data_IF_290957832311
#
_entry.id   IF_290957832311
#
_cell.length_a   1.000
_cell.length_b   1.000
_cell.length_c   1.000
_cell.angle_alpha   90.00
_cell.angle_beta   90.00
_cell.angle_gamma   90.00
#
_symmetry.space_group_name_H-M   'P 1'
#
loop_
_entity.id
_entity.type
_entity.pdbx_description
1 polymer ?
#
# COMPACT_ATOMS: atom_id res chain seq x y z
N UNK A 1 2.99 26.85 -2.06
CA UNK A 1 3.96 26.11 -1.50
C UNK A 1 4.92 26.62 -0.67
N UNK A 2 5.10 26.72 0.44
CA UNK A 2 5.67 27.23 1.89
C UNK A 2 6.61 26.04 2.49
N UNK A 3 7.64 25.71 1.96
CA UNK A 3 8.65 24.76 2.99
C UNK A 3 9.22 25.60 4.12
N UNK A 4 8.63 25.63 5.20
CA UNK A 4 9.38 26.30 6.54
C UNK A 4 10.46 25.00 7.28
N UNK A 5 11.88 25.30 7.22
CA UNK A 5 12.49 24.18 7.76
C UNK A 5 12.46 24.39 9.06
N UNK A 6 12.21 24.09 10.43
CA UNK A 6 12.17 24.10 11.75
C UNK A 6 13.42 23.18 12.11
N UNK A 7 14.19 23.46 12.82
CA UNK A 7 15.49 22.66 13.82
C UNK A 7 16.87 22.69 12.60
N UNK A 8 17.48 23.08 13.63
CA UNK A 8 19.15 22.53 13.30
C UNK A 8 19.86 21.88 13.89
N UNK A 9 20.53 21.03 13.19
CA UNK A 9 21.55 19.58 12.90
C UNK A 9 22.31 19.70 14.30
N UNK A 10 21.97 19.20 15.41
CA UNK A 10 23.31 18.75 16.05
C UNK A 10 23.45 17.36 16.73
N UNK A 11 25.06 17.22 16.45
CA UNK A 11 25.52 16.01 15.96
C UNK A 11 25.45 14.87 17.14
N UNK A 12 24.50 13.79 17.71
CA UNK A 12 24.64 13.04 18.41
C UNK A 12 23.43 12.15 18.67
N UNK A 13 22.44 12.09 17.71
CA UNK A 13 21.68 10.56 18.59
C UNK A 13 20.88 9.60 17.45
N UNK A 14 20.60 8.76 17.75
CA UNK A 14 20.07 7.84 16.50
C UNK A 14 19.19 7.98 16.28
N UNK A 15 18.62 7.54 14.81
CA UNK A 15 17.69 8.17 13.91
C UNK A 15 16.07 7.82 14.25
N UNK A 16 15.85 9.15 14.81
CA UNK A 16 14.73 9.04 14.77
C UNK A 16 14.08 9.59 13.63
N UNK A 17 12.76 8.48 13.06
CA UNK A 17 11.77 8.73 11.76
C UNK A 17 11.08 9.93 12.02
N UNK A 18 11.38 10.51 11.08
CA UNK A 18 10.79 11.70 10.76
C UNK A 18 9.22 11.17 9.69
N UNK A 19 8.23 11.13 10.43
CA UNK A 19 6.87 10.92 9.41
C UNK A 19 6.77 12.49 8.85
N UNK A 20 6.31 12.28 7.58
CA UNK A 20 6.22 13.18 7.01
C UNK A 20 4.78 13.27 6.57
N UNK A 21 3.91 14.24 7.18
CA UNK A 21 2.46 14.45 7.22
C UNK A 21 2.13 15.10 6.27
N UNK A 22 1.89 15.39 4.61
CA UNK A 22 1.60 15.97 3.76
C UNK A 22 0.33 16.45 4.32
N UNK A 23 -0.20 18.12 4.37
CA UNK A 23 -1.61 18.32 4.65
C UNK A 23 -1.91 19.04 3.09
N UNK A 24 -2.71 18.74 2.58
CA UNK A 24 -3.26 19.55 1.59
C UNK A 24 -4.32 20.58 2.40
N UNK A 25 -4.31 21.75 1.64
CA UNK A 25 -5.11 22.68 2.09
C UNK A 25 -5.78 23.46 1.13
N UNK A 26 -7.17 23.10 0.73
CA UNK A 26 -8.29 23.70 -0.08
C UNK A 26 -7.67 25.36 -0.34
N UNK A 27 -7.41 25.96 -1.65
CA UNK A 27 -7.73 27.74 -1.45
C UNK A 27 -8.61 27.88 -2.49
N UNK A 28 -9.66 28.69 -1.67
CA UNK A 28 -10.49 29.62 -2.11
C UNK A 28 -10.67 30.51 -1.34
N UNK A 29 -10.45 31.58 -1.31
CA UNK A 29 -11.00 32.88 -0.94
C UNK A 29 -12.28 33.31 -2.14
N UNK A 30 -13.64 33.50 -2.05
CA UNK A 30 -14.88 34.34 -2.47
C UNK A 30 -14.40 35.35 -2.64
N UNK A 31 -14.63 35.51 -3.99
CA UNK A 31 -14.96 37.08 -4.73
C UNK A 31 -15.96 37.94 -4.22
N UNK A 32 -16.30 38.73 -3.66
CA UNK A 32 -17.33 40.01 -3.52
C UNK A 32 -18.04 39.95 -4.78
N UNK A 33 -18.84 39.73 -5.50
CA UNK A 33 -19.53 40.97 -6.42
C UNK A 33 -21.04 41.72 -6.20
N UNK A 34 -20.51 42.67 -6.07
CA UNK A 34 -21.78 43.85 -5.35
C UNK A 34 -22.39 44.19 -6.62
N UNK A 35 -23.53 44.16 -6.76
CA UNK A 35 -24.97 44.32 -7.06
C UNK A 35 -25.90 43.60 -7.96
N UNK A 36 -26.97 43.20 -7.26
CA UNK A 36 -28.72 43.95 -7.88
C UNK A 36 -29.80 43.51 -6.98
N UNK A 37 -30.24 44.43 -6.62
CA UNK A 37 -31.86 44.62 -6.40
C UNK A 37 -33.19 43.05 -5.98
N UNK A 38 -33.20 43.25 -4.92
CA UNK A 38 -34.24 42.36 -4.26
C UNK A 38 -35.82 41.74 -4.99
N UNK A 39 -35.69 41.10 -5.16
CA UNK A 39 -37.47 40.39 -5.19
C UNK A 39 -37.30 39.27 -4.51
N UNK A 40 -38.53 39.20 -3.40
CA UNK A 40 -38.33 38.30 -2.06
C UNK A 40 -38.99 36.97 -2.81
N UNK A 41 -37.90 35.65 -2.55
CA UNK A 41 -37.95 34.71 -2.81
C UNK A 41 -39.17 33.86 -1.59
N UNK A 42 -39.96 33.16 -2.17
CA UNK A 42 -41.40 32.52 -1.50
C UNK A 42 -40.39 31.49 -0.41
N UNK A 43 -40.62 31.20 0.64
CA UNK A 43 -40.28 30.26 1.77
C UNK A 43 -40.41 28.77 1.23
N UNK A 44 -38.88 29.03 0.40
CA UNK A 44 -38.47 26.78 0.13
C UNK A 44 -38.60 26.32 1.59
N UNK A 45 -39.39 25.31 2.01
CA UNK A 45 -39.08 24.57 3.57
C UNK A 45 -37.49 24.08 3.36
N UNK A 46 -36.57 24.18 4.63
CA UNK A 46 -35.30 23.94 4.27
C UNK A 46 -35.31 22.33 4.03
N UNK A 47 -34.52 21.90 3.29
CA UNK A 47 -34.41 20.47 2.42
C UNK A 47 -33.63 20.02 4.05
N UNK A 48 -33.92 18.98 4.27
CA UNK A 48 -33.23 18.70 5.24
C UNK A 48 -31.82 18.22 5.43
N UNK A 49 -30.93 18.52 5.67
CA UNK A 49 -29.19 18.55 5.50
C UNK A 49 -29.23 17.04 6.25
N UNK A 50 -28.81 16.42 4.95
CA UNK A 50 -28.47 15.47 5.07
C UNK A 50 -27.28 15.18 6.28
N UNK A 51 -27.06 14.18 6.79
CA UNK A 51 -26.49 13.97 8.38
C UNK A 51 -25.08 14.27 8.08
N UNK A 52 -24.25 15.12 8.29
CA UNK A 52 -22.75 15.15 8.30
C UNK A 52 -22.56 13.19 8.86
N UNK A 53 -22.31 12.51 7.56
CA UNK A 53 -21.60 11.53 8.52
C UNK A 53 -20.32 11.38 9.16
N UNK A 54 -20.45 11.11 10.06
CA UNK A 54 -19.04 11.20 10.91
C UNK A 54 -17.89 10.33 10.18
N UNK A 55 -16.83 11.15 10.36
CA UNK A 55 -15.48 10.50 9.04
C UNK A 55 -15.19 8.58 10.06
N UNK A 56 -15.53 7.90 8.90
CA UNK A 56 -14.95 6.84 9.61
C UNK A 56 -13.40 6.53 10.21
N UNK A 57 -13.31 6.43 11.56
CA UNK A 57 -11.84 6.29 12.07
C UNK A 57 -10.97 4.96 11.67
N UNK A 58 -10.16 5.04 10.54
CA UNK A 58 -9.15 3.97 10.17
C UNK A 58 -8.88 3.31 11.69
N UNK A 59 -9.03 1.42 11.57
CA UNK A 59 -8.71 0.96 12.91
C UNK A 59 -8.08 -0.33 12.49
N UNK A 60 -7.03 -1.13 12.96
CA UNK A 60 -6.79 -2.71 13.08
C UNK A 60 -7.58 -3.06 14.04
N UNK A 61 -8.10 -4.33 13.20
CA UNK A 61 -9.01 -4.78 14.32
C UNK A 61 -7.88 -5.69 15.93
N UNK A 62 -8.41 -5.37 16.65
CA UNK A 62 -7.42 -5.57 18.27
C UNK A 62 -7.82 -7.57 18.29
N UNK A 63 -6.48 -7.49 18.96
CA UNK A 63 -6.22 -9.32 19.24
C UNK A 63 -7.35 -9.24 20.09
N UNK A 64 -7.95 -10.47 19.85
CA UNK A 64 -8.62 -11.12 21.17
C UNK A 64 -7.85 -12.50 21.90
N UNK A 65 -9.00 -13.15 22.50
CA UNK A 65 -8.62 -14.46 23.19
C UNK A 65 -8.92 -15.27 22.08
N UNK A 66 -8.40 -16.50 21.79
CA UNK A 66 -9.13 -17.14 20.50
C UNK A 66 -10.63 -17.94 20.58
N UNK A 67 -11.17 -17.98 19.97
CA UNK A 67 -13.07 -18.54 20.22
C UNK A 67 -13.34 -19.20 19.08
N UNK A 68 -13.35 -20.85 19.24
CA UNK A 68 -13.40 -21.71 18.60
C UNK A 68 -14.71 -21.44 17.15
N UNK A 69 -14.49 -21.40 15.88
CA UNK A 69 -15.36 -21.08 15.22
C UNK A 69 -15.46 -22.30 13.62
N UNK A 70 -16.65 -22.02 13.20
CA UNK A 70 -16.71 -23.21 12.11
C UNK A 70 -16.31 -22.71 10.58
N UNK A 71 -16.23 -23.51 9.78
CA UNK A 71 -16.19 -22.92 8.39
C UNK A 71 -16.90 -23.64 7.96
N UNK A 72 -17.93 -22.92 7.08
CA UNK A 72 -19.49 -23.38 6.19
C UNK A 72 -18.56 -24.68 5.21
N UNK A 73 -17.75 -24.55 4.73
CA UNK A 73 -17.19 -25.46 3.85
C UNK A 73 -16.99 -26.70 3.72
N UNK A 74 -17.48 -27.80 3.22
CA UNK A 74 -17.22 -29.10 3.03
C UNK A 74 -15.65 -29.50 2.88
N UNK A 75 -14.63 -29.60 3.49
CA UNK A 75 -13.55 -30.75 3.43
C UNK A 75 -12.44 -30.34 2.36
N UNK A 76 -12.30 -29.36 1.94
CA UNK A 76 -10.95 -28.58 1.36
C UNK A 76 -10.66 -27.28 2.34
N UNK A 77 -9.75 -26.50 2.47
CA UNK A 77 -9.95 -25.52 3.49
C UNK A 77 -8.30 -24.94 3.54
N UNK A 78 -7.97 -24.41 2.69
CA UNK A 78 -6.62 -24.33 2.33
C UNK A 78 -5.26 -25.50 1.62
N UNK A 79 -4.68 -24.92 0.60
CA UNK A 79 -4.14 -25.69 -0.19
C UNK A 79 -4.30 -26.74 -0.59
N UNK A 80 -6.07 -27.48 -0.47
CA UNK A 80 -5.82 -28.76 -0.81
C UNK A 80 -6.32 -29.72 0.56
N UNK A 81 -5.61 -29.21 1.44
CA UNK A 81 -5.51 -29.78 3.15
C UNK A 81 -6.93 -29.44 3.57
N UNK A 82 -7.69 -30.77 4.72
CA UNK A 82 -8.47 -30.11 5.32
C UNK A 82 -7.60 -29.34 6.89
N UNK A 83 -9.06 -28.38 7.28
CA UNK A 83 -9.07 -27.56 8.35
C UNK A 83 -9.64 -28.55 9.79
N UNK A 84 -8.88 -28.67 10.79
CA UNK A 84 -9.34 -29.47 11.44
C UNK A 84 -9.44 -28.57 12.82
N UNK A 85 -8.91 -27.64 12.92
CA UNK A 85 -9.34 -26.30 13.97
C UNK A 85 -9.08 -25.07 13.25
N UNK A 86 -10.11 -24.49 13.68
CA UNK A 86 -10.36 -22.88 13.59
C UNK A 86 -10.68 -21.83 14.85
N UNK A 87 -10.31 -21.44 14.96
CA UNK A 87 -10.60 -20.22 16.12
C UNK A 87 -10.22 -18.53 15.26
N UNK A 88 -11.58 -17.57 15.67
CA UNK A 88 -11.23 -15.96 15.56
C UNK A 88 -10.40 -15.56 16.58
N UNK A 89 -9.18 -14.93 16.29
CA UNK A 89 -8.00 -14.31 17.02
C UNK A 89 -8.54 -13.27 17.06
N UNK A 90 -9.18 -12.10 15.85
CA UNK A 90 -9.32 -10.76 16.08
C UNK A 90 -10.60 -10.67 15.72
N UNK A 91 -11.54 -9.71 15.63
CA UNK A 91 -12.82 -9.65 15.56
C UNK A 91 -13.29 -7.96 15.29
N UNK A 92 -13.75 -7.19 14.58
CA UNK A 92 -14.61 -6.25 14.44
C UNK A 92 -15.61 -6.32 13.57
N UNK A 93 -16.63 -5.23 14.12
CA UNK A 93 -17.93 -4.81 13.46
C UNK A 93 -18.15 -3.34 12.74
N UNK A 94 -18.77 -3.24 11.73
CA UNK A 94 -19.05 -2.30 10.99
C UNK A 94 -20.08 -2.18 9.66
N UNK A 95 -21.23 -1.36 9.51
CA UNK A 95 -21.51 -1.14 8.60
C UNK A 95 -20.64 -0.94 7.37
N UNK A 96 -20.57 -1.87 6.30
CA UNK A 96 -19.89 -2.17 5.52
C UNK A 96 -20.71 -1.97 3.67
N UNK A 97 -21.63 -2.01 4.37
CA UNK A 97 -22.64 -1.92 2.89
C UNK A 97 -23.55 -0.58 3.67
N UNK A 98 -23.87 0.30 4.26
CA UNK A 98 -24.13 1.43 4.53
C UNK A 98 -25.87 0.71 4.74
N UNK A 99 -25.92 -0.64 5.04
CA UNK A 99 -27.42 -0.60 5.34
C UNK A 99 -28.21 -0.58 6.96
N UNK A 100 -27.57 0.16 7.78
CA UNK A 100 -27.56 0.20 9.19
C UNK A 100 -27.17 -0.99 9.72
N UNK A 101 -26.80 -2.32 9.65
CA UNK A 101 -26.99 -3.27 10.44
C UNK A 101 -25.12 -3.98 10.12
N UNK A 102 -24.50 -3.92 11.38
CA UNK A 102 -22.82 -4.16 11.50
C UNK A 102 -22.95 -5.53 10.44
N UNK A 103 -22.20 -5.69 9.81
CA UNK A 103 -21.11 -6.33 9.15
C UNK A 103 -19.53 -7.66 10.19
N UNK A 104 -19.87 -8.80 10.74
CA UNK A 104 -18.54 -9.03 11.30
C UNK A 104 -17.60 -9.15 10.57
N UNK A 105 -16.38 -8.25 10.93
CA UNK A 105 -14.94 -9.02 9.74
C UNK A 105 -13.74 -9.54 11.06
N UNK A 106 -13.40 -10.77 10.78
CA UNK A 106 -12.92 -11.48 11.79
C UNK A 106 -11.70 -11.87 10.88
N UNK A 107 -10.83 -12.40 11.79
CA UNK A 107 -9.27 -12.90 11.34
C UNK A 107 -9.44 -14.37 12.18
N UNK A 108 -9.41 -15.35 11.46
CA UNK A 108 -9.67 -16.20 11.69
C UNK A 108 -8.07 -17.81 11.22
N UNK A 109 -7.64 -18.14 12.48
CA UNK A 109 -6.79 -18.99 12.40
C UNK A 109 -6.60 -20.43 12.16
N UNK A 110 -6.65 -20.83 11.83
CA UNK A 110 -6.67 -22.30 10.80
C UNK A 110 -5.46 -23.46 11.15
N UNK A 111 -5.92 -24.48 11.47
CA UNK A 111 -4.75 -25.27 11.26
C UNK A 111 -5.04 -26.56 10.51
N UNK A 112 -4.18 -27.12 9.69
CA UNK A 112 -4.72 -28.43 8.56
C UNK A 112 -4.10 -29.66 9.88
N UNK A 113 -4.61 -31.05 8.99
CA UNK A 113 -4.50 -32.06 9.49
C UNK A 113 -3.02 -32.28 9.65
N UNK A 114 -1.71 -31.66 9.44
CA UNK A 114 -0.97 -31.47 9.91
C UNK A 114 -0.31 -30.64 10.90
N UNK A 115 -1.07 -30.03 11.67
CA UNK A 115 -0.75 -28.89 12.44
C UNK A 115 0.05 -27.58 11.82
N UNK A 116 -0.11 -27.61 10.92
CA UNK A 116 0.14 -26.08 9.57
C UNK A 116 -0.61 -24.74 10.39
N UNK A 117 -0.51 -23.86 10.73
CA UNK A 117 -1.30 -22.78 10.98
C UNK A 117 -1.57 -21.78 9.85
N UNK A 118 -2.66 -21.45 9.46
CA UNK A 118 -2.50 -20.22 8.57
C UNK A 118 -3.45 -19.26 8.94
N UNK A 119 -3.62 -18.04 8.61
CA UNK A 119 -4.96 -17.10 8.58
C UNK A 119 -5.43 -16.57 7.45
N UNK A 120 -6.45 -16.55 7.79
CA UNK A 120 -7.75 -16.15 6.61
C UNK A 120 -8.49 -15.22 7.32
N UNK A 121 -9.10 -13.83 6.35
CA UNK A 121 -10.17 -13.07 6.06
C UNK A 121 -11.44 -13.59 6.47
N UNK A 122 -12.78 -13.52 7.11
CA UNK A 122 -13.78 -13.35 7.11
C UNK A 122 -14.45 -11.70 7.28
N UNK A 123 -15.77 -12.28 6.14
CA UNK A 123 -16.48 -11.16 6.47
C UNK A 123 -17.95 -11.57 6.62
N UNK A 124 -19.08 -11.27 7.50
CA UNK A 124 -20.11 -12.25 8.02
C UNK A 124 -21.27 -11.00 8.06
N UNK A 125 -22.14 -11.47 6.66
CA UNK A 125 -23.33 -10.62 7.31
C UNK A 125 -24.34 -11.82 7.37
N UNK A 126 -25.26 -11.36 9.14
CA UNK A 126 -26.33 -12.55 9.07
C UNK A 126 -25.74 -14.02 9.38
N UNK A 127 -26.42 -14.69 8.23
CA UNK A 127 -26.14 -16.19 7.84
C UNK A 127 -24.97 -16.31 6.79
N UNK A 128 -24.64 -15.45 6.06
CA UNK A 128 -24.10 -15.56 4.79
C UNK A 128 -22.33 -14.69 4.99
N UNK A 129 -21.13 -15.80 4.93
CA UNK A 129 -20.44 -15.80 4.89
C UNK A 129 -19.33 -15.49 3.65
N UNK A 130 -18.01 -14.74 3.74
CA UNK A 130 -17.07 -14.95 3.02
C UNK A 130 -16.10 -15.12 3.81
N UNK A 131 -15.52 -15.96 3.54
CA UNK A 131 -14.06 -16.52 3.87
C UNK A 131 -12.77 -16.46 2.30
N UNK A 132 -11.72 -15.37 2.92
CA UNK A 132 -10.63 -15.68 1.92
C UNK A 132 -10.01 -17.20 1.60
N UNK A 133 -9.63 -17.94 0.44
CA UNK A 133 -8.94 -19.41 0.44
C UNK A 133 -9.95 -20.32 0.12
N UNK A 134 -11.01 -19.99 0.36
CA UNK A 134 -12.08 -20.86 0.16
C UNK A 134 -13.22 -20.69 -0.86
N UNK A 135 -13.35 -19.73 -1.52
CA UNK A 135 -13.97 -19.64 -2.64
C UNK A 135 -12.81 -19.68 -4.07
N UNK A 136 -12.95 -19.51 -5.50
CA UNK A 136 -12.38 -20.06 -6.29
C UNK A 136 -10.92 -19.53 -6.50
N UNK A 137 -10.00 -20.56 -6.58
CA UNK A 137 -8.37 -20.25 -6.40
C UNK A 137 -8.30 -18.98 -7.02
N UNK A 138 -8.67 -18.26 -8.05
CA UNK A 138 -8.56 -16.97 -9.31
C UNK A 138 -9.10 -16.39 -8.91
N UNK A 139 -10.01 -15.90 -7.70
CA UNK A 139 -11.16 -14.75 -6.75
C UNK A 139 -10.15 -14.45 -5.46
N UNK A 140 -9.45 -15.65 -4.92
CA UNK A 140 -9.32 -15.67 -3.54
C UNK A 140 -7.46 -15.68 -2.93
N UNK A 141 -7.05 -14.82 -2.17
CA UNK A 141 -5.72 -14.83 -2.06
C UNK A 141 -5.40 -15.71 -0.79
N UNK A 142 -4.44 -16.43 -1.21
CA UNK A 142 -4.36 -17.92 -0.22
C UNK A 142 -3.76 -17.42 1.39
N UNK A 143 -4.42 -18.56 2.00
CA UNK A 143 -3.94 -18.31 3.69
C UNK A 143 -2.64 -17.70 4.31
N UNK A 144 -2.29 -16.96 4.69
CA UNK A 144 -1.09 -16.65 5.66
C UNK A 144 -0.48 -16.91 6.50
N UNK A 145 0.98 -16.96 7.02
CA UNK A 145 1.30 -17.30 7.85
C UNK A 145 0.76 -16.44 9.47
N UNK A 146 1.05 -14.75 9.13
CA UNK A 146 0.69 -13.95 9.71
C UNK A 146 -0.13 -13.29 9.30
N UNK A 147 -1.20 -12.53 9.74
CA UNK A 147 -1.56 -11.57 9.27
C UNK A 147 -2.42 -10.37 10.03
N UNK A 148 -2.43 -9.44 9.45
CA UNK A 148 -2.91 -8.53 9.98
C UNK A 148 -4.76 -7.36 9.36
N UNK A 149 -5.84 -7.14 9.76
CA UNK A 149 -6.80 -6.57 9.47
C UNK A 149 -7.16 -5.14 9.64
N UNK A 150 -7.65 -4.19 8.84
CA UNK A 150 -7.94 -2.78 9.36
C UNK A 150 -8.85 -2.58 8.70
N UNK A 151 -9.90 -1.84 9.02
CA UNK A 151 -10.98 -1.23 8.70
C UNK A 151 -11.14 0.28 8.09
N UNK A 152 -10.97 1.01 7.13
CA UNK A 152 -10.82 1.95 6.87
C UNK A 152 -11.51 2.54 5.52
N UNK A 153 -11.93 4.16 5.75
CA UNK A 153 -12.66 4.72 4.54
C UNK A 153 -12.06 5.64 3.82
N UNK A 154 -10.86 5.36 2.77
CA UNK A 154 -10.56 5.94 2.57
C UNK A 154 -10.69 7.38 1.56
N UNK A 155 -11.81 7.28 0.91
CA UNK A 155 -12.64 7.71 -0.10
C UNK A 155 -13.48 8.87 0.35
N UNK A 156 -13.85 8.25 1.68
CA UNK A 156 -14.89 9.22 2.72
C UNK A 156 -16.59 9.23 2.28
N UNK A 157 -16.26 8.07 1.18
CA UNK A 157 -18.11 7.85 0.67
C UNK A 157 -18.91 6.96 1.96
N UNK A 158 -18.75 6.55 3.05
CA UNK A 158 -19.62 5.96 4.27
C UNK A 158 -19.22 5.06 3.96
N UNK A 159 -18.39 3.94 3.02
CA UNK A 159 -18.63 2.62 3.31
C UNK A 159 -17.57 2.03 3.32
N UNK A 160 -16.70 1.49 4.34
CA UNK A 160 -15.41 1.31 5.10
C UNK A 160 -15.24 -0.12 4.39
N UNK A 161 -13.90 0.12 3.36
CA UNK A 161 -13.20 -0.97 3.10
C UNK A 161 -12.48 -1.92 4.17
N UNK A 162 -12.40 -3.00 3.74
CA UNK A 162 -11.89 -4.49 4.76
C UNK A 162 -10.08 -3.96 3.69
N UNK A 163 -9.25 -3.91 4.47
CA UNK A 163 -7.56 -4.25 4.50
C UNK A 163 -7.30 -5.35 5.11
N UNK A 164 -6.54 -6.30 4.43
CA UNK A 164 -6.10 -7.59 4.86
C UNK A 164 -5.04 -7.86 4.52
N UNK A 165 -4.02 -7.47 5.25
CA UNK A 165 -2.18 -7.87 4.83
C UNK A 165 -1.50 -8.74 5.63
N UNK A 166 -1.34 -9.72 4.86
CA UNK A 166 -1.26 -11.60 4.86
C UNK A 166 0.49 -11.60 4.27
N UNK A 167 1.28 -11.93 5.46
CA UNK A 167 2.76 -13.11 5.15
C UNK A 167 2.46 -14.31 4.42
N UNK A 168 3.01 -14.27 3.53
CA UNK A 168 2.76 -14.96 2.48
C UNK A 168 3.55 -16.78 2.57
N UNK A 169 4.96 -16.11 3.13
CA UNK A 169 6.41 -16.92 3.34
C UNK A 169 7.53 -15.97 3.45
N UNK A 170 8.48 -16.15 4.52
CA UNK A 170 9.52 -14.91 5.20
C UNK A 170 8.90 -13.48 5.61
N UNK A 171 9.57 -12.74 4.61
CA UNK A 171 9.24 -11.24 5.28
C UNK A 171 8.26 -10.64 4.12
N UNK A 172 7.61 -11.10 2.87
CA UNK A 172 6.69 -10.79 2.18
C UNK A 172 5.36 -11.36 2.30
N UNK A 173 5.01 -10.28 2.85
CA UNK A 173 3.69 -8.90 3.33
C UNK A 173 2.79 -9.03 1.52
N UNK A 174 1.56 -9.68 1.71
CA UNK A 174 0.80 -8.64 0.61
C UNK A 174 -0.63 -8.70 0.80
N UNK A 175 -0.97 -7.21 0.52
CA UNK A 175 -2.21 -6.80 0.76
C UNK A 175 -3.23 -6.60 -0.53
N UNK A 176 -4.50 -7.13 0.24
CA UNK A 176 -5.68 -7.03 -0.85
C UNK A 176 -7.01 -6.46 -0.07
N UNK A 177 -7.52 -6.03 -0.33
CA UNK A 177 -8.63 -5.22 -0.16
C UNK A 177 -9.88 -5.42 -0.75
N UNK A 178 -11.14 -5.18 0.22
CA UNK A 178 -12.47 -5.50 -0.30
C UNK A 178 -13.54 -4.36 0.28
N UNK A 179 -14.55 -3.83 -1.12
CA UNK A 179 -15.21 -3.42 -0.33
C UNK A 179 -16.56 -4.19 -0.48
N UNK A 180 -17.62 -3.72 0.82
CA UNK A 180 -19.08 -4.16 0.48
C UNK A 180 -20.00 -3.43 0.25
N UNK A 181 -19.81 -2.11 -0.61
CA UNK A 181 -20.61 -1.40 -1.04
C UNK A 181 -22.14 -2.32 -2.09
N UNK A 182 -21.69 -3.30 -2.19
CA UNK A 182 -23.16 -3.56 -3.31
C UNK A 182 -23.42 -4.90 -2.36
N UNK A 183 -23.02 -5.19 -1.14
CA UNK A 183 -23.63 -6.02 -0.30
C UNK A 183 -22.96 -7.10 -0.70
N UNK A 184 -22.48 -7.66 -1.14
CA UNK A 184 -20.98 -8.54 -1.29
C UNK A 184 -19.95 -7.89 -1.81
N UNK A 185 -18.45 -8.99 -0.83
CA UNK A 185 -16.88 -8.54 -1.17
C UNK A 185 -16.88 -8.26 -1.97
N UNK A 186 -16.23 -7.62 -2.74
CA UNK A 186 -15.92 -7.03 -4.04
C UNK A 186 -13.99 -6.54 -3.90
N UNK A 187 -13.64 -7.14 -4.46
CA UNK A 187 -11.88 -6.75 -4.79
C UNK A 187 -11.63 -5.73 -4.90
N UNK A 188 -10.65 -4.84 -4.60
CA UNK A 188 -10.49 -3.27 -4.79
C UNK A 188 -9.30 -3.97 -6.08
N UNK A 189 -8.71 -2.93 -6.90
CA UNK A 189 -7.44 -3.13 -7.63
C UNK A 189 -6.47 -2.00 -6.99
N UNK A 190 -5.46 -2.56 -7.29
CA UNK A 190 -4.16 -1.64 -7.41
C UNK A 190 -3.61 -1.46 -8.81
N UNK A 191 -4.02 0.03 -9.59
CA UNK A 191 -4.22 -0.19 -10.80
C UNK A 191 -4.27 -1.23 -11.21
N UNK A 192 -3.92 -1.71 -12.05
CA UNK A 192 -4.05 -3.12 -13.08
C UNK A 192 -3.48 -4.06 -12.21
N UNK A 193 -3.40 -4.27 -10.97
CA UNK A 193 -3.51 -5.20 -10.26
C UNK A 193 -4.17 -5.55 -8.82
N UNK A 194 -4.52 -6.82 -9.01
CA UNK A 194 -5.80 -7.33 -7.99
C UNK A 194 -5.51 -7.44 -5.91
N UNK A 195 -3.46 -7.34 -5.89
CA UNK A 195 -3.06 -7.58 -5.18
C UNK A 195 -2.11 -6.23 -5.30
N UNK A 196 -1.40 -6.23 -3.43
CA UNK A 196 0.13 -5.59 -4.03
C UNK A 196 1.20 -6.17 -2.82
N UNK A 197 2.01 -6.29 -3.30
CA UNK A 197 3.41 -6.83 -2.20
C UNK A 197 4.07 -6.15 -1.55
N UNK A 198 3.04 -5.59 -0.85
CA UNK A 198 3.86 -4.43 0.31
C UNK A 198 3.04 -5.03 1.65
N UNK A 199 4.06 -4.55 3.19
CA UNK A 199 3.13 -4.20 4.13
C UNK A 199 2.50 -3.03 4.39
N UNK A 200 1.30 -3.15 5.27
CA UNK A 200 0.75 -1.78 5.65
C UNK A 200 1.59 -1.41 6.82
N UNK A 201 2.30 0.04 6.56
CA UNK A 201 3.24 0.53 7.64
C UNK A 201 2.21 1.83 8.63
N UNK A 202 1.25 2.05 7.81
CA UNK A 202 0.58 3.18 8.29
C UNK A 202 -1.05 3.29 7.77
N UNK A 203 -2.18 3.77 8.56
CA UNK A 203 -3.43 4.08 7.73
C UNK A 203 -3.73 5.53 8.75
N UNK A 204 -4.22 6.44 6.93
CA UNK A 204 -4.38 7.62 7.74
C UNK A 204 -5.99 7.89 7.40
N UNK A 205 -7.10 8.81 7.54
CA UNK A 205 -8.09 9.44 7.38
C UNK A 205 -8.46 9.37 5.57
N UNK A 206 -7.13 9.39 4.93
CA UNK A 206 -7.49 9.41 3.44
C UNK A 206 -6.68 8.67 2.76
N UNK A 207 -5.21 8.12 3.31
CA UNK A 207 -4.31 7.20 2.73
C UNK A 207 -3.67 6.11 3.90
N UNK A 208 -2.67 5.07 2.57
CA UNK A 208 -2.47 4.09 3.19
C UNK A 208 -1.08 4.01 3.08
N UNK A 209 -0.22 4.47 3.58
CA UNK A 209 1.22 4.26 3.77
C UNK A 209 1.83 2.54 4.19
N UNK A 210 2.43 2.29 2.88
CA UNK A 210 2.88 0.80 2.44
C UNK A 210 4.93 0.63 2.83
N UNK A 211 4.78 -0.23 3.01
CA UNK A 211 6.16 -0.75 2.99
C UNK A 211 6.60 -1.64 1.95
N UNK A 212 7.58 -1.86 1.03
CA UNK A 212 7.58 -3.04 -0.11
C UNK A 212 9.01 -3.30 -0.23
N UNK A 213 9.65 -4.43 -1.10
CA UNK A 213 10.97 -4.51 -1.64
C UNK A 213 11.01 -4.30 -2.93
N UNK A 214 11.78 -3.01 -3.43
CA UNK A 214 12.11 -2.96 -4.44
C UNK A 214 13.10 -3.80 -5.01
N UNK A 215 13.36 -4.80 -5.78
CA UNK A 215 14.28 -5.08 -6.82
C UNK A 215 14.58 -4.70 -8.03
N UNK A 216 15.11 -3.48 -7.99
CA UNK A 216 15.75 -2.18 -9.31
C UNK A 216 17.04 -2.23 -9.10
N UNK A 217 17.83 -2.99 -9.80
CA UNK A 217 19.81 -2.32 -9.76
C UNK A 217 20.09 -3.07 -8.03
N UNK A 218 19.11 -3.90 -7.50
CA UNK A 218 19.11 -4.16 -6.49
C UNK A 218 18.03 -4.48 -5.41
N UNK A 219 18.24 -4.76 -4.39
CA UNK A 219 17.16 -4.99 -3.51
C UNK A 219 17.41 -4.10 -2.11
N UNK A 220 15.68 -3.24 -2.15
CA UNK A 220 15.72 -1.75 -1.34
C UNK A 220 14.32 -2.13 -0.63
N UNK A 221 14.36 -1.68 0.33
CA UNK A 221 12.82 -1.10 1.24
C UNK A 221 12.54 -0.16 0.56
N UNK A 222 11.25 0.18 0.59
CA UNK A 222 10.86 1.36 -0.19
C UNK A 222 9.54 1.39 0.39
N UNK A 223 9.04 3.20 0.33
CA UNK A 223 7.40 3.73 1.07
C UNK A 223 6.97 4.16 -0.06
N UNK A 224 5.51 3.58 0.20
CA UNK A 224 4.95 4.68 -1.12
C UNK A 224 3.31 4.78 -0.22
N UNK A 225 2.96 5.74 -0.63
CA UNK A 225 1.45 6.00 -0.33
C UNK A 225 0.51 6.13 -1.36
N UNK A 226 -0.74 5.77 -0.73
CA UNK A 226 -2.28 5.00 -1.83
C UNK A 226 -2.68 5.73 -1.49
N UNK A 227 -4.20 6.40 -2.01
CA UNK A 227 -5.63 6.57 -1.43
C UNK A 227 -6.17 5.82 -2.87
N UNK A 228 -7.65 5.77 -2.03
CA UNK A 228 -8.73 4.94 -2.95
C UNK A 228 -9.98 6.31 -3.49
N UNK A 229 -9.66 5.79 -5.04
CA UNK A 229 -10.49 7.02 -6.36
C UNK A 229 -11.17 5.86 -7.11
N UNK A 230 -12.38 6.42 -7.16
CA UNK A 230 -12.87 5.22 -7.82
C UNK A 230 -13.26 3.80 -8.07
N UNK A 231 -13.00 3.39 -6.59
CA UNK A 231 -12.97 1.86 -6.11
C UNK A 231 -11.66 1.57 -6.88
N UNK A 232 -10.72 2.49 -6.89
CA UNK A 232 -9.18 2.23 -7.26
C UNK A 232 -8.20 2.34 -6.18
N UNK A 233 -7.63 1.69 -5.90
CA UNK A 233 -6.17 1.73 -4.99
C UNK A 233 -4.96 2.65 -5.98
N UNK A 234 -4.91 4.09 -5.65
CA UNK A 234 -3.82 4.70 -6.91
C UNK A 234 -2.55 5.33 -6.26
N UNK A 235 -1.60 4.67 -6.47
CA UNK A 235 -0.41 5.71 -5.94
C UNK A 235 -0.55 7.04 -5.23
N UNK A 236 0.01 7.82 -4.55
CA UNK A 236 0.23 9.28 -4.39
C UNK A 236 1.54 9.10 -4.89
N UNK A 237 1.97 9.50 -5.92
CA UNK A 237 3.21 10.27 -6.75
C UNK A 237 3.42 9.39 -7.59
N UNK A 238 4.72 9.23 -8.35
CA UNK A 238 5.44 8.84 -9.27
C UNK A 238 6.37 7.21 -8.95
N UNK A 239 6.69 7.50 -7.27
CA UNK A 239 7.90 6.42 -7.14
C UNK A 239 7.50 5.86 -5.75
N UNK A 240 7.93 4.83 -5.76
CA UNK A 240 8.71 4.37 -4.48
C UNK A 240 9.61 4.96 -3.70
N UNK A 241 9.54 5.14 -2.64
CA UNK A 241 10.64 6.10 -1.85
C UNK A 241 11.64 5.31 -0.94
N UNK A 242 13.16 5.07 -1.51
CA UNK A 242 13.61 4.27 -0.94
C UNK A 242 14.36 4.69 0.34
N UNK A 243 13.82 3.93 1.27
CA UNK A 243 14.94 3.91 2.86
C UNK A 243 16.10 3.73 2.89
N UNK A 244 16.96 4.88 2.99
CA UNK A 244 18.16 4.83 3.10
C UNK A 244 18.65 3.95 3.86
N UNK A 245 19.37 3.04 3.52
CA UNK A 245 20.44 2.02 4.73
C UNK A 245 22.17 2.45 4.01
N UNK A 246 22.59 2.79 5.14
CA UNK A 246 24.05 3.49 5.67
C UNK A 246 24.80 2.46 5.60
N UNK A 247 24.52 1.25 4.41
CA UNK A 247 25.86 -0.02 4.22
C UNK A 247 26.25 0.17 2.98
N UNK A 248 27.44 -0.34 3.11
CA UNK A 248 27.81 -0.38 1.29
C UNK A 248 27.56 -1.26 0.55
N UNK A 249 26.59 -1.90 0.77
CA UNK A 249 25.75 -2.91 0.07
C UNK A 249 24.44 -2.46 -0.79
N UNK A 250 24.57 -1.37 -0.06
CA UNK A 250 23.06 -0.11 -0.78
C UNK A 250 23.80 0.40 -1.90
N UNK A 251 25.07 0.59 -1.91
CA UNK A 251 25.51 1.74 -3.35
C UNK A 251 25.96 1.04 -4.12
N UNK A 252 26.27 1.37 -5.68
CA UNK A 252 26.34 0.87 -7.06
C UNK A 252 27.28 2.08 -7.43
N UNK A 253 28.83 1.27 -7.86
CA UNK A 253 30.10 1.04 -8.30
C UNK A 253 29.69 1.11 -10.05
N UNK A 254 29.90 2.49 -10.59
CA UNK A 254 29.80 2.48 -11.83
C UNK A 254 31.18 1.75 -12.89
N UNK A 255 30.96 1.27 -13.48
CA UNK A 255 32.30 0.76 -14.22
C UNK A 255 32.34 1.22 -15.56
N UNK A 256 31.72 1.51 -16.53
CA UNK A 256 30.97 1.68 -17.83
C UNK A 256 30.27 3.19 -17.44
N UNK A 257 30.40 4.20 -18.36
CA UNK A 257 29.51 5.19 -18.94
C UNK A 257 27.67 4.89 -18.93
N UNK A 258 27.26 5.28 -17.93
CA UNK A 258 26.26 4.77 -17.71
C UNK A 258 25.35 6.03 -18.47
N UNK A 259 24.25 6.28 -18.87
CA UNK A 259 23.14 7.44 -19.32
C UNK A 259 22.02 7.75 -18.33
N UNK A 260 21.86 8.83 -18.18
CA UNK A 260 21.25 9.69 -17.19
C UNK A 260 20.72 11.01 -17.36
N UNK A 261 19.64 11.11 -17.08
CA UNK A 261 18.53 12.05 -17.12
C UNK A 261 18.60 12.99 -15.90
N UNK A 262 19.37 14.31 -15.74
CA UNK A 262 19.05 15.28 -14.52
C UNK A 262 18.05 15.79 -14.23
N UNK A 263 17.81 16.07 -12.87
CA UNK A 263 16.57 16.46 -12.29
C UNK A 263 15.83 18.03 -13.35
N UNK A 264 16.82 18.67 -14.02
CA UNK A 264 17.10 20.02 -15.02
C UNK A 264 16.18 19.40 -16.41
N UNK A 265 16.28 18.21 -16.46
CA UNK A 265 15.94 17.96 -18.00
C UNK A 265 17.32 17.14 -18.63
N UNK A 266 18.58 17.19 -18.15
CA UNK A 266 19.63 17.13 -18.82
C UNK A 266 20.06 16.44 -19.29
N UNK A 267 20.18 15.83 -20.06
CA UNK A 267 20.76 14.60 -20.66
C UNK A 267 22.21 14.10 -20.18
N UNK A 268 22.97 13.50 -19.79
CA UNK A 268 23.80 13.26 -19.41
C UNK A 268 24.47 11.73 -19.04
N UNK A 269 25.79 11.70 -18.47
CA UNK A 269 26.40 10.49 -18.01
C UNK A 269 27.27 10.35 -16.91
N UNK A 270 26.96 9.16 -15.86
CA UNK A 270 28.03 9.25 -14.85
C UNK A 270 28.91 8.10 -14.98
N UNK A 271 30.12 8.59 -15.22
CA UNK A 271 31.62 7.93 -15.70
C UNK A 271 32.11 6.66 -14.59
N UNK A 272 32.65 5.49 -14.98
CA UNK A 272 33.53 5.07 -14.53
C UNK A 272 34.33 5.31 -13.26
N UNK A 273 33.72 4.88 -12.02
CA UNK A 273 34.14 5.33 -10.45
C UNK A 273 33.38 5.85 -9.53
N UNK A 274 32.29 6.44 -10.37
CA UNK A 274 31.21 7.07 -9.92
C UNK A 274 30.16 6.25 -8.77
N UNK A 275 29.96 6.61 -7.51
CA UNK A 275 29.36 5.95 -6.63
C UNK A 275 28.18 6.29 -6.42
N UNK A 276 26.84 5.45 -7.09
CA UNK A 276 25.19 5.74 -6.70
C UNK A 276 24.52 5.18 -5.43
N UNK A 277 24.17 5.85 -5.05
CA UNK A 277 22.80 5.88 -4.47
C UNK A 277 21.52 5.44 -4.62
N UNK A 278 20.25 4.62 -4.55
CA UNK A 278 19.34 4.09 -5.27
C UNK A 278 18.44 5.26 -4.34
N UNK A 279 17.20 6.15 -4.61
CA UNK A 279 16.63 6.94 -4.00
C UNK A 279 15.28 6.52 -4.13
N UNK A 280 14.86 6.58 -5.35
CA UNK A 280 13.63 6.14 -6.06
C UNK A 280 13.46 5.27 -7.42
N UNK A 281 11.90 5.07 -7.36
CA UNK A 281 11.87 3.74 -8.50
C UNK A 281 10.31 3.90 -8.60
N UNK A 282 10.05 3.74 -10.11
CA UNK A 282 8.46 3.17 -9.64
C UNK A 282 8.23 1.90 -10.34
N UNK A 283 9.23 1.32 -9.96
CA UNK A 283 9.75 -0.35 -9.69
C UNK A 283 9.76 -0.88 -11.61
N UNK A 284 9.25 -0.21 -11.85
CA UNK A 284 9.36 -1.04 -14.04
C UNK A 284 10.12 -0.19 -14.55
N UNK A 285 10.20 1.42 -15.04
CA UNK A 285 11.12 1.95 -15.88
C UNK A 285 11.77 2.76 -15.79
N UNK A 286 12.02 3.16 -14.43
CA UNK A 286 13.30 4.43 -13.65
C UNK A 286 13.76 3.64 -12.23
N UNK A 287 15.32 3.83 -12.30
CA UNK A 287 15.87 4.27 -11.21
C UNK A 287 16.15 5.71 -10.76
N UNK A 288 15.82 6.44 -9.53
CA UNK A 288 16.33 8.10 -9.05
C UNK A 288 17.70 7.43 -8.41
N UNK A 289 18.64 8.24 -8.49
CA UNK A 289 19.76 8.30 -8.01
C UNK A 289 20.23 9.27 -6.88
N UNK A 290 21.42 9.32 -6.62
CA UNK A 290 22.06 10.65 -6.42
C UNK A 290 23.59 9.86 -5.78
N UNK A 291 24.36 10.73 -6.62
CA UNK A 291 25.89 10.62 -6.30
C UNK A 291 26.29 10.94 -4.79
N UNK A 292 27.54 10.44 -4.60
CA UNK A 292 28.67 10.57 -3.64
C UNK A 292 28.78 12.52 -3.18
N UNK A 293 28.80 13.12 -4.40
CA UNK A 293 28.86 14.81 -4.30
C UNK A 293 27.59 15.44 -4.60
N UNK A 294 26.34 14.62 -4.66
CA UNK A 294 24.90 15.30 -4.49
C UNK A 294 24.46 15.72 -5.18
N UNK A 295 24.84 15.25 -6.52
CA UNK A 295 24.35 14.80 -7.84
C UNK A 295 23.06 13.65 -7.87
N UNK A 296 21.63 14.62 -8.31
CA UNK A 296 20.91 13.36 -8.71
C UNK A 296 20.31 13.72 -9.94
N UNK A 297 19.81 12.35 -10.39
CA UNK A 297 19.43 12.40 -11.95
C UNK A 297 18.98 10.38 -11.83
N UNK A 298 18.07 10.56 -13.07
CA UNK A 298 16.93 9.67 -13.36
C UNK A 298 17.57 8.22 -14.33
N UNK A 299 18.27 7.03 -14.13
CA UNK A 299 18.42 6.14 -15.03
C UNK A 299 17.34 5.41 -15.41
N UNK A 300 17.06 5.11 -16.61
CA UNK A 300 15.96 4.59 -17.54
C UNK A 300 16.63 2.86 -17.63
N UNK A 301 15.04 2.18 -16.88
CA UNK A 301 15.44 0.62 -17.38
C UNK A 301 14.39 -0.09 -17.83
N UNK A 302 14.97 -1.12 -18.53
CA UNK A 302 13.81 -2.04 -18.50
C UNK A 302 13.80 -3.55 -18.31
N UNK A 303 13.19 -4.44 -18.29
CA UNK A 303 13.05 -5.59 -17.84
C UNK A 303 11.81 -6.78 -19.35
N UNK A 304 12.76 -7.27 -19.83
CA UNK A 304 12.70 -7.67 -20.91
C UNK A 304 11.38 -8.78 -20.50
N UNK A 305 10.16 -9.02 -20.84
CA UNK A 305 9.59 -10.23 -20.19
C UNK A 305 9.93 -11.89 -20.00
N UNK A 306 10.06 -12.14 -18.48
CA UNK A 306 10.83 -13.53 -18.64
C UNK A 306 12.26 -13.50 -17.82
N UNK A 307 12.44 -11.98 -18.05
CA UNK A 307 13.81 -11.72 -17.84
C UNK A 307 13.81 -11.77 -16.34
N UNK A 308 15.03 -12.08 -15.19
CA UNK A 308 15.17 -11.53 -14.37
C UNK A 308 16.01 -10.28 -14.29
N UNK A 309 16.62 -10.04 -14.83
CA UNK A 309 17.93 -8.74 -14.86
C UNK A 309 17.34 -7.67 -15.32
N UNK A 310 17.64 -6.51 -15.07
CA UNK A 310 17.75 -5.35 -15.45
C UNK A 310 18.34 -4.83 -16.60
N UNK A 311 18.33 -3.70 -17.68
CA UNK A 311 18.86 -3.58 -18.79
C UNK A 311 18.88 -2.22 -18.66
N UNK A 312 19.89 -1.04 -19.24
CA UNK A 312 20.42 0.11 -19.24
C UNK A 312 20.65 0.70 -20.70
N UNK A 313 19.88 1.36 -21.35
CA UNK A 313 20.10 1.01 -22.88
C UNK A 313 20.68 -0.40 -23.69
N UNK A 314 19.86 -1.19 -23.51
CA UNK A 314 19.66 -2.50 -24.27
C UNK A 314 20.83 -3.55 -24.12
N UNK A 315 21.97 -2.49 -22.80
CA UNK A 315 22.81 -3.48 -21.99
C UNK A 315 22.68 -4.28 -20.67
N UNK A 316 22.49 -5.55 -20.57
CA UNK A 316 22.75 -6.05 -18.89
C UNK A 316 23.31 -4.67 -17.85
N UNK A 317 22.43 -4.90 -16.59
CA UNK A 317 23.17 -4.09 -15.48
C UNK A 317 24.45 -4.24 -14.60
N UNK A 318 24.50 -5.78 -15.14
CA UNK A 318 25.69 -6.44 -14.63
C UNK A 318 27.54 -5.88 -15.45
N UNK A 319 26.52 -4.99 -16.71
CA UNK A 319 27.82 -4.41 -17.75
C UNK A 319 28.31 -3.25 -16.91
N UNK A 320 27.09 -2.46 -16.08
CA UNK A 320 27.05 -1.14 -15.38
C UNK A 320 27.64 -1.27 -14.33
N UNK A 321 27.50 -2.03 -13.38
CA UNK A 321 28.12 -1.73 -11.96
C UNK A 321 29.34 -3.02 -11.88
N UNK A 322 29.94 -2.94 -10.65
CA UNK A 322 31.12 -3.81 -10.03
C UNK A 322 30.01 -5.11 -9.42
N UNK A 323 29.10 -4.60 -8.89
CA UNK A 323 28.27 -5.37 -8.33
C UNK A 323 26.45 -4.74 -8.34
N UNK A 324 25.68 -5.63 -8.02
CA UNK A 324 24.21 -4.91 -8.22
C UNK A 324 23.87 -5.89 -6.52
N UNK A 325 23.19 -5.23 -5.54
CA UNK A 325 23.14 -5.78 -4.50
C UNK A 325 21.41 -6.33 -4.36
N UNK A 326 21.63 -7.60 -4.81
CA UNK A 326 19.97 -8.51 -4.86
C UNK A 326 20.81 -9.01 -3.29
N UNK A 327 19.27 -8.78 -2.45
CA UNK A 327 19.15 -10.12 -1.54
C UNK A 327 18.27 -11.34 -1.72
N UNK A 328 18.86 -12.31 -1.29
CA UNK A 328 17.74 -13.25 -1.82
C UNK A 328 18.08 -14.22 -0.37
#
# INVERSE_FOLDING_TARGET
MDITYLGGVETSDPPQVLAVAIRVVPSEEPVEDTTNTVTDPQPVEPVPSEPEAEPFAPVELPAQDPVPAEIPYDGITLYGFQSIRTEIVRSGEADLDGCGTPETVQLLRIWDQYDQQSFVLRIQKGSDVFDTGFEEPDVSYPASFNAHIWLADLDADGYPEVYFNGNMNGDQYVLNVWSMKTGTPELIPFEDQIYLEAAIIGVSDNSLQLESTQNVLGSYSAIRAYALHDDVLTPLGDEWQIVPANTSYSRLSVVRDIPVTLDDGTESVFGPGTVLQVTGTDGKSFVDVITSDGVTGRIAIEQPAGDWQWYIDGESELEYFELVPYVG
#
